data_IF_974409190261
#
_entry.id   IF_974409190261
#
_cell.length_a   1.000
_cell.length_b   1.000
_cell.length_c   1.000
_cell.angle_alpha   90.00
_cell.angle_beta   90.00
_cell.angle_gamma   90.00
#
_symmetry.space_group_name_H-M   'P 1'
#
loop_
_entity.id
_entity.type
_entity.pdbx_description
1 polymer ?
#
# COMPACT_ATOMS: atom_id res chain seq x y z
N UNK A 1 7.89 22.26 12.96
CA UNK A 1 6.53 22.77 14.09
C UNK A 1 5.47 22.09 13.61
N UNK A 2 5.45 21.86 15.37
CA UNK A 2 4.10 21.13 15.28
C UNK A 2 3.09 21.95 15.27
N UNK A 3 1.88 21.16 14.67
CA UNK A 3 0.82 22.05 14.38
C UNK A 3 -0.49 21.48 15.47
N UNK A 4 -0.61 22.67 16.08
CA UNK A 4 -1.39 22.67 17.49
C UNK A 4 -2.43 21.99 17.17
N UNK A 5 -3.03 22.14 15.90
CA UNK A 5 -4.40 21.04 15.45
C UNK A 5 -4.21 19.73 14.75
N UNK A 6 -2.96 18.98 15.28
CA UNK A 6 -2.90 17.46 14.75
C UNK A 6 -2.33 16.49 15.45
N UNK A 7 -3.21 15.76 15.87
CA UNK A 7 -2.63 14.30 17.07
C UNK A 7 -1.18 13.38 15.95
N UNK A 8 -0.81 13.92 14.83
CA UNK A 8 0.28 13.47 14.47
C UNK A 8 1.15 14.19 13.97
N UNK A 9 2.44 13.32 13.35
CA UNK A 9 3.56 14.25 12.54
C UNK A 9 3.38 13.72 11.50
N UNK A 10 3.68 14.43 10.04
CA UNK A 10 3.73 13.40 8.81
C UNK A 10 4.79 12.48 8.70
N UNK A 11 5.79 12.65 9.87
CA UNK A 11 6.96 11.49 9.99
C UNK A 11 5.60 10.14 10.16
N UNK A 12 5.14 9.80 11.31
CA UNK A 12 3.91 9.28 11.47
C UNK A 12 3.41 8.88 10.53
N UNK A 13 2.60 9.70 9.91
CA UNK A 13 1.83 8.97 8.46
C UNK A 13 2.51 8.53 7.65
N UNK A 14 3.77 8.76 7.22
CA UNK A 14 4.76 8.46 6.37
C UNK A 14 4.94 6.49 6.63
N UNK A 15 5.50 6.97 7.93
CA UNK A 15 5.39 5.15 8.54
C UNK A 15 4.30 4.35 8.47
N UNK A 16 3.62 4.86 8.71
CA UNK A 16 2.00 4.25 8.52
C UNK A 16 2.34 3.29 7.22
N UNK A 17 2.30 4.23 6.14
CA UNK A 17 2.12 3.91 4.80
C UNK A 17 3.17 2.75 4.12
N UNK A 18 4.41 3.09 4.75
CA UNK A 18 5.65 2.18 4.92
C UNK A 18 5.06 1.12 5.30
N UNK A 19 4.54 0.81 6.33
CA UNK A 19 4.23 -0.57 7.06
C UNK A 19 3.16 -1.01 6.28
N UNK A 20 2.43 -0.41 5.94
CA UNK A 20 1.11 -1.12 4.60
C UNK A 20 1.82 -1.47 3.64
N UNK A 21 2.69 -0.96 3.04
CA UNK A 21 3.35 -1.02 1.69
C UNK A 21 4.35 -2.13 1.92
N UNK A 22 4.83 -2.63 2.93
CA UNK A 22 5.81 -3.48 3.31
C UNK A 22 4.87 -5.01 3.58
N UNK A 23 3.73 -5.13 4.14
CA UNK A 23 2.76 -5.90 4.42
C UNK A 23 2.44 -6.18 2.89
N UNK A 24 1.84 -5.32 2.06
CA UNK A 24 1.29 -5.75 0.62
C UNK A 24 2.98 -6.06 0.04
N UNK A 25 3.87 -5.89 -0.42
CA UNK A 25 4.80 -6.56 -0.83
C UNK A 25 5.30 -7.66 -0.21
N UNK A 26 4.86 -8.37 0.80
CA UNK A 26 5.69 -9.42 1.75
C UNK A 26 4.44 -10.49 1.22
N UNK A 27 2.84 -10.29 1.43
CA UNK A 27 2.19 -11.07 0.87
C UNK A 27 2.04 -11.06 -0.38
N UNK A 28 2.37 -10.03 -1.52
CA UNK A 28 2.90 -10.29 -2.93
C UNK A 28 3.90 -11.44 -3.13
N UNK A 29 5.17 -11.41 -2.39
CA UNK A 29 6.46 -11.76 -2.68
C UNK A 29 6.14 -13.68 -2.60
N UNK A 30 4.81 -13.38 -1.28
CA UNK A 30 4.95 -15.26 -0.44
C UNK A 30 4.14 -15.87 -1.39
N UNK A 31 3.30 -15.24 -2.14
CA UNK A 31 2.34 -15.57 -3.10
C UNK A 31 2.88 -16.00 -4.75
N UNK A 32 4.15 -15.43 -5.28
CA UNK A 32 5.04 -15.76 -6.02
C UNK A 32 4.20 -14.35 -7.32
N UNK A 33 3.62 -13.45 -7.23
CA UNK A 33 3.22 -12.43 -7.81
C UNK A 33 4.08 -11.16 -8.13
N UNK A 34 4.06 -10.78 -9.41
CA UNK A 34 4.75 -9.74 -9.95
C UNK A 34 4.00 -8.54 -10.09
N UNK A 35 4.79 -7.68 -10.02
CA UNK A 35 4.18 -6.12 -9.28
C UNK A 35 3.26 -5.42 -10.93
N UNK A 36 3.29 -6.04 -11.71
CA UNK A 36 2.52 -5.87 -12.57
C UNK A 36 1.22 -6.34 -12.65
N UNK A 37 1.00 -8.03 -12.45
CA UNK A 37 -0.02 -8.58 -12.31
C UNK A 37 -0.93 -8.25 -11.35
N UNK A 38 -0.52 -7.94 -10.06
CA UNK A 38 -1.62 -7.34 -8.92
C UNK A 38 -1.95 -5.54 -9.74
N UNK A 39 -1.27 -4.78 -9.98
CA UNK A 39 -1.47 -3.54 -10.51
C UNK A 39 -2.86 -3.89 -11.75
N UNK A 40 -2.30 -4.97 -12.80
CA UNK A 40 -3.96 -5.33 -13.59
C UNK A 40 -4.93 -5.35 -12.85
N UNK A 41 -4.88 -6.39 -12.30
CA UNK A 41 -5.96 -7.46 -11.37
C UNK A 41 -7.04 -5.84 -10.55
N UNK A 42 -6.24 -5.19 -9.89
CA UNK A 42 -6.89 -3.63 -9.06
C UNK A 42 -7.41 -2.70 -10.18
N UNK A 43 -7.28 -2.93 -11.28
CA UNK A 43 -7.61 -1.90 -12.55
C UNK A 43 -7.02 -1.07 -12.61
N UNK A 44 -5.13 -1.12 -12.58
CA UNK A 44 -4.04 0.22 -12.44
C UNK A 44 -3.70 -0.52 -13.91
N UNK A 45 -3.71 0.68 -14.70
CA UNK A 45 -2.74 0.15 -16.10
C UNK A 45 -1.36 0.85 -15.96
N UNK A 46 -0.81 1.19 -14.34
CA UNK A 46 0.72 1.61 -14.46
C UNK A 46 1.74 0.81 -13.73
N UNK A 47 2.58 -0.11 -13.75
CA UNK A 47 3.34 -0.91 -12.82
C UNK A 47 4.11 -0.24 -12.00
N UNK A 48 4.73 1.40 -12.43
CA UNK A 48 5.14 2.56 -11.81
C UNK A 48 4.55 3.15 -10.99
N UNK A 49 3.44 3.52 -11.07
CA UNK A 49 2.76 4.02 -9.59
C UNK A 49 2.24 2.52 -9.17
N UNK A 50 2.11 1.05 -9.05
CA UNK A 50 2.29 0.29 -8.19
C UNK A 50 3.60 -0.08 -7.40
N UNK A 51 4.85 0.27 -8.40
CA UNK A 51 5.81 -0.07 -7.64
C UNK A 51 6.09 1.25 -6.71
N UNK A 52 5.70 2.46 -7.30
CA UNK A 52 5.72 3.54 -6.41
C UNK A 52 5.07 3.30 -4.97
N UNK A 53 3.96 3.08 -5.29
CA UNK A 53 2.72 2.75 -4.33
C UNK A 53 3.84 1.50 -3.14
N UNK A 54 4.16 0.44 -3.43
CA UNK A 54 4.76 -0.33 -2.80
C UNK A 54 6.09 -0.21 -2.09
N UNK A 55 6.93 0.81 -2.46
CA UNK A 55 7.96 1.33 -2.60
C UNK A 55 8.31 3.25 -1.39
N UNK A 56 7.15 3.49 -1.56
CA UNK A 56 5.76 4.24 -0.58
C UNK A 56 7.24 5.75 -1.64
N UNK A 57 7.91 5.76 -2.70
CA UNK A 57 8.26 6.60 -3.52
C UNK A 57 6.91 7.89 -4.45
N UNK A 58 7.73 8.88 -3.78
CA UNK A 58 7.64 10.07 -4.63
C UNK A 58 6.13 10.49 -4.11
N UNK A 59 6.08 10.27 -2.36
CA UNK A 59 4.56 10.51 -2.11
C UNK A 59 3.63 9.36 -2.47
N UNK A 60 4.03 8.68 -3.17
CA UNK A 60 2.96 7.42 -4.11
C UNK A 60 2.43 6.89 -2.30
N UNK A 61 1.12 6.28 -2.26
CA UNK A 61 0.64 5.03 -1.48
C UNK A 61 -0.16 4.65 -1.57
N UNK A 62 -0.96 3.53 -1.62
CA UNK A 62 -2.35 2.98 -1.62
C UNK A 62 -3.11 3.05 -0.90
N UNK A 63 -4.17 3.75 -1.42
CA UNK A 63 -5.62 4.22 -0.97
C UNK A 63 -6.06 2.80 -0.41
N UNK A 64 -6.96 3.04 0.17
CA UNK A 64 -8.29 2.50 0.98
C UNK A 64 -9.01 1.68 -0.18
N UNK A 65 -9.46 2.39 -1.24
CA UNK A 65 -9.98 1.15 -2.42
C UNK A 65 -9.12 0.44 -2.97
N UNK A 66 -7.57 0.84 -3.09
CA UNK A 66 -6.55 -0.22 -3.83
C UNK A 66 -6.29 -1.43 -2.38
N UNK A 67 -5.91 -0.66 -0.96
CA UNK A 67 -6.03 -1.95 -0.27
C UNK A 67 -7.17 -3.14 -0.21
N UNK A 68 -8.47 -2.70 -0.33
CA UNK A 68 -9.75 -3.31 -0.20
C UNK A 68 -9.33 -4.17 -1.62
N UNK A 69 -9.30 -4.21 -2.76
CA UNK A 69 -9.05 -4.70 -4.30
C UNK A 69 -8.05 -5.73 -4.39
N UNK A 70 -6.35 -5.45 -3.28
CA UNK A 70 -5.13 -6.57 -3.02
C UNK A 70 -5.75 -7.16 -1.78
N UNK A 71 -6.44 -7.07 -0.60
CA UNK A 71 -7.03 -8.04 -0.09
C UNK A 71 -7.89 -8.91 -1.03
N UNK A 72 -8.56 -8.71 -1.67
CA UNK A 72 -9.54 -9.53 -2.41
C UNK A 72 -9.15 -10.68 -3.10
N UNK A 73 -7.78 -10.07 -3.84
CA UNK A 73 -6.68 -11.01 -4.49
C UNK A 73 -6.37 -12.31 -3.64
N UNK A 74 -5.75 -11.75 -2.33
CA UNK A 74 -5.18 -12.72 -1.39
C UNK A 74 -6.24 -13.41 -0.60
N UNK A 75 -7.37 -13.29 -0.80
CA UNK A 75 -9.12 -13.89 -0.23
C UNK A 75 -8.72 -13.58 1.50
N UNK A 76 -8.35 -12.23 1.97
CA UNK A 76 -7.99 -11.75 3.05
C UNK A 76 -8.77 -10.21 3.74
N UNK A 77 -9.07 -9.99 5.02
CA UNK A 77 -9.62 -9.25 4.87
C UNK A 77 -8.90 -7.74 5.20
N UNK A 78 -8.90 -6.80 4.61
CA UNK A 78 -8.33 -5.54 4.11
C UNK A 78 -7.66 -5.14 5.50
N UNK A 79 -8.22 -4.74 6.61
CA UNK A 79 -7.44 -4.90 7.63
C UNK A 79 -5.96 -5.37 7.97
N UNK A 80 -5.87 -6.86 7.66
CA UNK A 80 -4.93 -7.88 7.77
C UNK A 80 -3.71 -6.58 6.82
N UNK A 81 -3.76 -6.01 5.99
CA UNK A 81 -2.61 -5.46 5.14
C UNK A 81 -2.00 -4.22 6.05
N UNK A 82 -3.34 -3.43 7.36
CA UNK A 82 -2.67 -2.41 7.93
C UNK A 82 -2.27 -2.61 9.21
N UNK A 83 -1.90 -4.25 9.52
CA UNK A 83 -1.12 -4.03 10.78
C UNK A 83 0.28 -3.95 10.74
#
# INVERSE_FOLDING_TARGET
MMNIFTNSTQCEVDFFHKRISKNIKKIRLENNLKQLDVALEIGINSVAFYSNCENCKYGKHFNLGHIYKIAKIFNIEPYELLK
#
